data_IF_464039016858
#
_entry.id   IF_464039016858
#
_cell.length_a   1.000
_cell.length_b   1.000
_cell.length_c   1.000
_cell.angle_alpha   90.00
_cell.angle_beta   90.00
_cell.angle_gamma   90.00
#
_symmetry.space_group_name_H-M   'P 1'
#
loop_
_entity.id
_entity.type
_entity.pdbx_description
1 polymer ?
#
# COMPACT_ATOMS: atom_id res chain seq x y z
N UNK A 1 -11.14 4.40 -11.64
CA UNK A 1 -10.04 4.49 -12.02
C UNK A 1 -9.43 6.18 -11.81
N UNK A 2 -9.43 7.47 -12.27
CA UNK A 2 -9.13 8.64 -12.03
C UNK A 2 -9.47 9.19 -10.79
N UNK A 3 -10.26 9.17 -10.42
CA UNK A 3 -11.18 9.63 -8.67
C UNK A 3 -10.43 9.09 -7.62
N UNK A 4 -10.01 7.45 -7.80
CA UNK A 4 -9.26 6.94 -6.98
C UNK A 4 -8.31 6.71 -6.61
N UNK A 5 -6.94 7.02 -7.61
CA UNK A 5 -5.75 7.37 -8.16
C UNK A 5 -5.85 8.75 -7.25
N UNK A 6 -6.49 9.81 -7.13
CA UNK A 6 -6.77 11.63 -6.76
C UNK A 6 -6.87 10.92 -5.51
N UNK A 7 -7.90 10.25 -5.06
CA UNK A 7 -8.26 9.91 -3.21
C UNK A 7 -6.30 9.10 -2.51
N UNK A 8 -5.85 8.46 -3.44
CA UNK A 8 -4.79 7.57 -2.96
C UNK A 8 -3.54 8.85 -2.41
N UNK A 9 -3.45 9.88 -3.78
CA UNK A 9 -2.23 10.92 -3.94
C UNK A 9 -2.91 11.48 -2.75
N UNK A 10 -3.49 12.57 -2.60
CA UNK A 10 -4.55 12.99 -1.63
C UNK A 10 -4.13 12.45 -0.26
N UNK A 11 -4.13 11.49 0.28
CA UNK A 11 -4.04 10.68 1.44
C UNK A 11 -2.40 10.26 1.67
N UNK A 12 -1.70 10.18 0.53
CA UNK A 12 -0.02 9.70 0.94
C UNK A 12 0.59 11.21 1.20
N UNK A 13 0.23 12.15 0.39
CA UNK A 13 0.56 14.14 0.83
C UNK A 13 -0.34 13.95 2.12
N UNK A 14 -1.10 13.70 2.89
CA UNK A 14 -1.28 14.17 3.95
C UNK A 14 -0.59 13.57 5.51
N UNK A 15 -0.64 13.89 6.58
CA UNK A 15 -0.03 13.12 7.38
C UNK A 15 -0.77 11.88 7.97
N UNK A 16 -0.37 11.07 8.15
CA UNK A 16 1.29 11.05 8.25
C UNK A 16 2.56 11.19 7.36
N UNK A 17 2.44 10.87 6.01
CA UNK A 17 3.19 9.85 5.29
C UNK A 17 3.93 11.69 4.12
N UNK A 18 3.34 12.50 4.26
CA UNK A 18 3.94 13.38 3.33
C UNK A 18 4.49 12.84 2.06
N UNK A 19 4.19 12.73 1.42
CA UNK A 19 5.04 11.80 0.28
C UNK A 19 4.99 12.42 -1.03
N UNK A 20 4.91 13.69 -1.21
CA UNK A 20 4.96 15.33 -2.53
C UNK A 20 4.06 14.19 -3.53
N UNK A 21 3.33 13.39 -3.65
CA UNK A 21 3.29 13.19 -5.05
C UNK A 21 2.38 13.41 -5.81
N UNK A 22 2.19 13.16 -7.08
CA UNK A 22 0.98 13.80 -8.27
C UNK A 22 0.68 12.59 -9.02
N UNK A 23 -0.23 12.19 -9.55
CA UNK A 23 -0.27 11.90 -10.46
C UNK A 23 0.86 10.87 -11.73
N UNK A 24 1.65 11.90 -11.93
CA UNK A 24 2.38 11.08 -12.72
C UNK A 24 3.65 10.66 -12.27
N UNK A 25 4.01 10.61 -11.09
CA UNK A 25 4.69 11.02 -9.86
C UNK A 25 4.54 9.48 -9.58
N UNK A 26 3.16 8.85 -9.56
CA UNK A 26 2.78 7.95 -9.08
C UNK A 26 3.02 6.83 -9.81
N UNK A 27 2.59 6.91 -11.44
CA UNK A 27 2.77 6.23 -12.26
C UNK A 27 4.35 6.00 -12.74
N UNK A 28 5.27 6.47 -12.38
CA UNK A 28 6.82 5.88 -12.14
C UNK A 28 7.21 5.42 -10.94
N UNK A 29 6.45 5.03 -10.17
CA UNK A 29 6.90 4.58 -9.26
C UNK A 29 6.71 2.99 -9.17
N UNK A 30 7.55 2.49 -8.80
CA UNK A 30 7.93 0.87 -8.83
C UNK A 30 6.94 0.30 -8.09
N UNK A 31 7.03 -1.01 -8.68
CA UNK A 31 5.88 -2.05 -7.94
C UNK A 31 6.13 -2.40 -6.86
N UNK A 32 7.77 -2.74 -5.98
CA UNK A 32 8.32 -3.05 -5.49
C UNK A 32 8.20 -1.80 -3.95
N UNK A 33 8.64 -0.41 -4.40
CA UNK A 33 7.90 1.04 -4.21
C UNK A 33 6.73 1.08 -3.41
N UNK A 34 5.69 0.82 -4.19
CA UNK A 34 4.24 0.80 -4.00
C UNK A 34 3.91 -0.37 -3.08
N UNK A 35 4.50 -1.34 -2.71
CA UNK A 35 4.24 -2.58 -2.12
C UNK A 35 4.91 -2.26 -0.33
N UNK A 36 5.77 -1.21 -0.72
CA UNK A 36 6.76 -0.45 0.58
C UNK A 36 5.47 0.60 1.01
N UNK A 37 4.91 0.84 0.05
CA UNK A 37 3.81 2.40 0.82
C UNK A 37 2.67 1.49 1.69
N UNK A 38 2.21 0.75 0.61
CA UNK A 38 1.02 -0.21 1.24
C UNK A 38 1.62 -0.86 2.69
N UNK A 39 2.67 -1.19 2.59
CA UNK A 39 3.04 -2.21 3.53
C UNK A 39 2.93 -1.15 5.07
N UNK A 40 3.88 0.15 5.16
CA UNK A 40 4.01 1.06 5.55
C UNK A 40 2.34 1.80 6.18
N UNK A 41 1.72 2.10 5.03
CA UNK A 41 0.40 2.27 5.61
C UNK A 41 -0.17 1.62 6.29
N UNK A 42 -0.33 0.26 5.99
CA UNK A 42 -0.62 -0.79 6.89
C UNK A 42 -0.21 -0.94 8.65
N UNK A 43 1.06 -1.02 8.50
CA UNK A 43 1.71 -1.01 9.84
C UNK A 43 1.66 0.67 10.62
N UNK A 44 1.70 1.72 9.91
CA UNK A 44 0.78 2.79 10.27
C UNK A 44 -0.13 2.76 11.48
N UNK A 45 -1.72 2.00 10.49
CA UNK A 45 -3.02 1.73 11.24
C UNK A 45 -2.22 0.85 12.25
N UNK A 46 -1.72 0.02 12.15
CA UNK A 46 -1.75 -1.34 13.30
C UNK A 46 -0.63 -0.56 14.57
N UNK A 47 -0.05 0.34 14.43
CA UNK A 47 0.71 1.62 15.27
C UNK A 47 1.84 0.73 15.74
N UNK A 48 2.34 -0.14 14.17
CA UNK A 48 3.54 -0.66 14.23
C UNK A 48 4.62 -0.35 13.58
N UNK A 49 5.76 -0.73 13.85
CA UNK A 49 7.31 0.06 13.45
C UNK A 49 7.07 -0.30 11.88
N UNK A 50 7.98 0.80 11.09
CA UNK A 50 8.22 0.52 9.65
C UNK A 50 9.14 -1.25 9.21
N UNK A 51 8.64 -1.35 8.13
CA UNK A 51 9.77 -2.64 7.93
C UNK A 51 9.77 -2.48 6.90
N UNK A 52 11.23 -2.56 6.22
CA UNK A 52 11.83 -2.40 5.15
C UNK A 52 11.36 -3.77 4.32
N UNK A 53 10.41 -4.09 3.16
CA UNK A 53 9.83 -5.32 2.46
C UNK A 53 11.33 -5.91 2.03
N UNK A 54 12.56 -5.46 1.45
CA UNK A 54 13.49 -5.93 1.11
C UNK A 54 14.77 -6.71 2.09
N UNK A 55 14.38 -6.56 3.38
CA UNK A 55 14.84 -7.38 4.34
C UNK A 55 13.77 -8.64 4.90
N UNK A 56 12.43 -8.60 4.62
CA UNK A 56 11.54 -10.28 4.73
C UNK A 56 12.01 -10.71 3.50
N UNK A 57 11.62 -11.92 3.72
CA UNK A 57 11.37 -12.72 2.39
C UNK A 57 9.82 -12.60 2.03
N UNK A 58 9.64 -12.96 0.49
CA UNK A 58 8.78 -11.82 0.08
C UNK A 58 7.07 -12.62 0.49
N UNK A 59 7.08 -14.45 0.72
CA UNK A 59 6.00 -15.02 1.38
C UNK A 59 5.67 -14.40 2.72
N UNK A 60 6.53 -14.14 3.32
CA UNK A 60 6.47 -13.47 4.85
C UNK A 60 5.99 -12.02 4.95
N UNK A 61 6.32 -10.96 3.68
CA UNK A 61 5.23 -10.03 3.59
C UNK A 61 3.75 -10.02 3.16
N UNK A 62 4.13 -11.16 1.90
CA UNK A 62 2.56 -11.39 1.52
C UNK A 62 1.71 -12.08 2.19
N UNK A 63 1.89 -12.66 3.35
CA UNK A 63 1.09 -13.21 4.52
C UNK A 63 0.98 -12.48 5.76
N UNK A 64 1.53 -10.89 5.61
CA UNK A 64 1.41 -10.13 6.40
C UNK A 64 0.52 -9.04 6.57
N UNK A 65 0.97 -8.72 4.87
CA UNK A 65 -0.30 -7.76 4.03
C UNK A 65 -1.62 -8.08 3.96
N UNK A 66 -1.71 -9.64 3.65
CA UNK A 66 -3.14 -10.33 3.74
C UNK A 66 -3.53 -10.46 4.94
N UNK A 67 -2.95 -10.71 6.19
CA UNK A 67 -3.40 -10.72 7.29
C UNK A 67 -3.83 -9.17 7.71
N UNK A 68 -3.42 -8.02 7.64
CA UNK A 68 -3.75 -6.96 7.91
C UNK A 68 -5.04 -6.36 6.86
N UNK A 69 -4.93 -6.83 5.89
CA UNK A 69 -6.28 -6.36 4.95
C UNK A 69 -7.16 -7.40 5.65
N UNK A 70 -7.41 -8.43 5.99
CA UNK A 70 -8.64 -9.68 6.60
C UNK A 70 -8.98 -8.86 7.62
N UNK A 71 -7.89 -8.30 8.52
CA UNK A 71 -8.42 -7.89 9.76
C UNK A 71 -9.58 -6.26 9.29
N UNK A 72 -9.09 -5.32 9.10
CA UNK A 72 -9.37 -4.73 8.08
C UNK A 72 -11.14 -5.14 7.22
N UNK A 73 -11.21 -6.24 6.72
CA UNK A 73 -12.21 -7.16 6.41
C UNK A 73 -12.49 -6.46 4.88
N UNK A 74 -11.51 -5.88 4.40
CA UNK A 74 -11.09 -6.01 3.09
C UNK A 74 -11.04 -7.32 1.98
N UNK A 75 -12.49 -7.43 1.23
CA UNK A 75 -13.25 -8.32 0.56
C UNK A 75 -12.25 -8.35 -0.90
N UNK A 76 -11.39 -9.04 -0.84
CA UNK A 76 -10.66 -8.91 -2.85
C UNK A 76 -11.53 -9.25 -3.51
N UNK A 77 -11.62 -8.57 -4.72
CA UNK A 77 -12.73 -8.49 -5.85
C UNK A 77 -12.34 -10.19 -6.29
N UNK A 78 -13.47 -10.81 -6.58
CA UNK A 78 -13.41 -11.96 -7.13
C UNK A 78 -13.03 -12.11 -8.85
N UNK A 79 -12.86 -10.69 -9.57
CA UNK A 79 -12.66 -10.88 -10.64
C UNK A 79 -11.37 -10.68 -10.38
N UNK A 80 -10.29 -11.24 -10.00
CA UNK A 80 -8.56 -10.84 -10.30
C UNK A 80 -8.10 -11.54 -11.26
N UNK A 81 -8.81 -12.37 -12.01
CA UNK A 81 -8.63 -13.26 -12.81
C UNK A 81 -8.71 -12.10 -14.18
N UNK A 82 -8.89 -10.96 -14.15
CA UNK A 82 -9.50 -10.10 -15.11
C UNK A 82 -9.01 -9.15 -15.50
N UNK A 83 -7.71 -9.07 -14.14
CA UNK A 83 -6.87 -7.50 -13.98
C UNK A 83 -5.73 -7.94 -15.06
#
# INVERSE_FOLDING_TARGET
MAAELRTIVDGLNDEPFKMNLNLISLDTVSNEQLLQILSDVLLWIEELNTIDIREEEADVTALRIFNSLRVLKYQPPADIEKL
#
